data_IF_973320720051
#
_entry.id   IF_973320720051
#
_cell.length_a   1.000
_cell.length_b   1.000
_cell.length_c   1.000
_cell.angle_alpha   90.00
_cell.angle_beta   90.00
_cell.angle_gamma   90.00
#
_symmetry.space_group_name_H-M   'P 1'
#
loop_
_entity.id
_entity.type
_entity.pdbx_description
1 polymer ?
#
# COMPACT_ATOMS: atom_id res chain seq x y z
N UNK A 1 -11.97 16.61 13.17
CA UNK A 1 -12.53 15.65 12.93
C UNK A 1 -13.01 14.24 14.18
N UNK A 2 -14.24 14.16 14.74
CA UNK A 2 -13.99 12.87 15.82
C UNK A 2 -14.16 11.76 15.10
N UNK A 3 -13.18 10.76 15.68
CA UNK A 3 -13.67 9.44 15.20
C UNK A 3 -14.59 9.04 16.46
N UNK A 4 -14.60 8.00 15.56
CA UNK A 4 -15.91 6.95 16.30
C UNK A 4 -14.64 6.06 17.64
N UNK A 5 -15.21 6.31 18.67
CA UNK A 5 -14.52 5.55 20.00
C UNK A 5 -13.83 4.03 19.37
N UNK A 6 -14.75 3.52 18.86
CA UNK A 6 -14.85 1.72 18.59
C UNK A 6 -14.49 2.21 17.46
N UNK A 7 -13.37 3.16 16.87
CA UNK A 7 -12.71 2.77 15.54
C UNK A 7 -11.02 1.90 15.66
N UNK A 8 -10.73 2.02 16.72
CA UNK A 8 -9.75 1.61 16.80
C UNK A 8 -9.84 0.42 18.09
N UNK A 9 -9.18 -0.46 18.02
CA UNK A 9 -8.55 -1.61 19.58
C UNK A 9 -6.87 -1.60 19.46
N UNK A 10 -6.80 -1.10 20.76
CA UNK A 10 -5.31 -1.41 20.91
C UNK A 10 -4.53 -2.92 22.11
N UNK A 11 -3.69 -3.06 21.28
CA UNK A 11 -3.13 -4.09 22.26
C UNK A 11 -1.69 -3.43 22.41
N UNK A 12 -1.49 -3.40 24.11
CA UNK A 12 -0.83 -3.41 25.34
C UNK A 12 0.00 -2.00 24.97
N UNK A 13 -0.79 -1.12 24.12
CA UNK A 13 -0.21 0.17 24.04
C UNK A 13 -2.00 1.29 23.94
N UNK A 14 -1.58 2.60 24.60
CA UNK A 14 -3.00 3.56 24.99
C UNK A 14 -3.49 3.68 23.54
N UNK A 15 -4.89 3.65 23.37
CA UNK A 15 -5.48 3.93 21.90
C UNK A 15 -5.15 5.75 21.58
N UNK A 16 -5.23 5.88 20.24
CA UNK A 16 -4.76 6.68 19.65
C UNK A 16 -5.61 8.06 20.15
N UNK A 17 -5.25 9.09 19.64
CA UNK A 17 -6.35 10.31 19.81
C UNK A 17 -7.47 10.00 19.19
N UNK A 18 -8.65 10.24 19.46
CA UNK A 18 -9.93 9.79 18.25
C UNK A 18 -10.17 11.71 17.87
N UNK A 19 -9.68 12.62 17.77
CA UNK A 19 -9.66 13.71 17.83
C UNK A 19 -8.29 14.04 16.55
N UNK A 20 -8.76 14.33 15.36
CA UNK A 20 -8.18 14.83 14.33
C UNK A 20 -8.03 15.67 13.79
N UNK A 21 -7.03 16.96 13.80
CA UNK A 21 -6.87 18.21 12.75
C UNK A 21 -6.75 18.05 11.67
N UNK A 22 -8.03 18.05 11.23
CA UNK A 22 -8.03 18.08 9.41
C UNK A 22 -8.51 19.68 8.59
N UNK A 23 -8.65 20.34 7.46
CA UNK A 23 -8.89 21.08 7.19
C UNK A 23 -9.87 20.46 5.98
N UNK A 24 -10.97 21.62 5.82
CA UNK A 24 -11.72 21.09 4.40
C UNK A 24 -11.43 21.26 3.17
N UNK A 25 -9.97 21.91 2.97
CA UNK A 25 -9.22 21.49 1.73
C UNK A 25 -8.58 20.09 1.57
N UNK A 26 -7.95 19.43 2.89
CA UNK A 26 -7.60 18.00 2.63
C UNK A 26 -8.24 16.91 2.63
N UNK A 27 -9.48 17.26 3.03
CA UNK A 27 -10.25 16.22 3.05
C UNK A 27 -11.11 15.82 1.57
N UNK A 28 -10.95 17.29 1.17
CA UNK A 28 -11.54 17.45 -0.69
C UNK A 28 -10.52 16.76 -1.20
N UNK A 29 -8.93 17.18 -1.18
CA UNK A 29 -7.95 16.56 -1.60
C UNK A 29 -7.97 14.92 -1.67
N UNK A 30 -8.43 14.57 -0.49
CA UNK A 30 -8.16 13.00 -0.24
C UNK A 30 -9.58 12.60 -1.05
N UNK A 31 -10.38 12.82 -1.17
CA UNK A 31 -11.66 12.87 -1.81
C UNK A 31 -11.20 12.67 -3.21
N UNK A 32 -10.74 13.72 -4.09
CA UNK A 32 -10.46 13.87 -5.14
C UNK A 32 -9.34 12.52 -5.55
N UNK A 33 -8.31 12.25 -4.51
CA UNK A 33 -7.49 11.16 -5.04
C UNK A 33 -8.60 9.62 -5.11
N UNK A 34 -9.09 9.71 -3.87
CA UNK A 34 -9.65 8.45 -3.79
C UNK A 34 -10.74 8.43 -5.23
N UNK A 35 -11.04 9.18 -6.23
CA UNK A 35 -11.87 9.36 -6.95
C UNK A 35 -10.64 9.10 -8.20
N UNK A 36 -9.67 9.57 -8.44
CA UNK A 36 -8.89 9.50 -9.29
C UNK A 36 -8.15 8.02 -9.23
N UNK A 37 -7.85 7.43 -8.04
CA UNK A 37 -8.26 5.74 -8.24
C UNK A 37 -8.56 4.70 -8.35
N UNK A 38 -9.97 5.43 -8.42
CA UNK A 38 -11.40 4.45 -8.83
C UNK A 38 -11.02 4.66 -10.30
N UNK A 39 -11.33 5.60 -10.62
CA UNK A 39 -11.55 6.10 -12.22
C UNK A 39 -10.53 5.38 -13.06
N UNK A 40 -9.18 5.35 -12.58
CA UNK A 40 -7.64 4.73 -12.99
C UNK A 40 -8.29 3.18 -13.10
N UNK A 41 -8.80 2.73 -12.29
CA UNK A 41 -8.58 1.00 -12.01
C UNK A 41 -10.12 0.73 -12.74
N UNK A 42 -10.83 1.73 -12.87
CA UNK A 42 -12.03 1.33 -13.68
C UNK A 42 -12.12 1.00 -15.28
N UNK A 43 -10.95 2.31 -15.53
CA UNK A 43 -9.97 2.06 -17.11
C UNK A 43 -9.30 1.14 -16.94
N UNK A 44 -8.70 0.53 -16.02
CA UNK A 44 -7.75 -0.24 -16.20
C UNK A 44 -8.66 -2.01 -16.43
N UNK A 45 -9.49 -2.32 -15.51
CA UNK A 45 -10.46 -3.04 -15.38
C UNK A 45 -11.26 -3.43 -17.60
N UNK A 46 -11.47 -1.95 -17.75
CA UNK A 46 -12.10 -2.21 -18.62
C UNK A 46 -11.43 -2.61 -20.38
N UNK A 47 -9.94 -2.05 -20.28
CA UNK A 47 -9.09 -2.39 -20.82
C UNK A 47 -8.59 -3.77 -20.64
N UNK A 48 -8.27 -4.10 -19.53
CA UNK A 48 -8.23 -5.70 -19.00
C UNK A 48 -9.28 -7.02 -19.40
N UNK A 49 -11.16 -6.18 -19.60
CA UNK A 49 -11.70 -7.10 -20.15
C UNK A 49 -11.93 -7.21 -21.89
N UNK A 50 -11.39 -6.19 -22.56
CA UNK A 50 -10.79 -6.18 -23.84
C UNK A 50 -9.46 -6.85 -24.16
N UNK A 51 -8.98 -7.47 -23.21
CA UNK A 51 -8.01 -8.41 -23.11
C UNK A 51 -6.63 -7.71 -24.35
N UNK A 52 -6.60 -6.32 -23.70
CA UNK A 52 -5.16 -4.87 -24.02
C UNK A 52 -4.18 -5.31 -22.82
N UNK A 53 -4.72 -5.56 -21.35
CA UNK A 53 -3.76 -5.83 -20.67
C UNK A 53 -3.84 -7.56 -19.92
N UNK A 54 -2.51 -7.81 -20.24
CA UNK A 54 -2.06 -9.29 -20.24
C UNK A 54 -1.35 -9.65 -19.08
N UNK A 55 -1.80 -11.21 -18.42
CA UNK A 55 -1.40 -11.59 -17.18
C UNK A 55 -2.15 -11.00 -16.04
N UNK A 56 -1.65 -11.00 -15.01
CA UNK A 56 -2.79 -10.72 -13.95
C UNK A 56 -3.57 -9.17 -13.47
N UNK A 57 -4.40 -8.79 -13.31
CA UNK A 57 -4.39 -7.17 -13.20
C UNK A 57 -5.25 -7.28 -12.07
N UNK A 58 -4.97 -6.71 -10.80
CA UNK A 58 -5.08 -6.16 -9.33
C UNK A 58 -5.35 -5.66 -9.24
N UNK A 59 -6.60 -4.82 -9.23
CA UNK A 59 -7.50 -3.81 -9.04
C UNK A 59 -7.71 -3.61 -7.61
N UNK A 60 -7.69 -2.43 -7.13
CA UNK A 60 -7.72 -1.68 -6.28
C UNK A 60 -9.33 -0.79 -5.76
N UNK A 61 -9.96 -1.28 -6.47
CA UNK A 61 -11.70 -1.17 -6.41
C UNK A 61 -12.17 -1.11 -5.09
N UNK A 62 -12.50 -0.30 -4.48
CA UNK A 62 -13.28 -0.25 -3.00
C UNK A 62 -12.46 -0.18 -1.91
N UNK A 63 -10.74 -0.19 -2.78
CA UNK A 63 -9.81 -0.16 -1.25
C UNK A 63 -8.97 1.45 -1.33
N UNK A 64 -9.50 2.43 -2.08
CA UNK A 64 -9.12 3.60 -2.48
C UNK A 64 -8.60 4.03 -1.00
N UNK A 65 -9.17 4.11 -0.29
CA UNK A 65 -9.02 4.56 1.13
C UNK A 65 -8.15 4.45 1.82
N UNK A 66 -7.80 3.56 2.04
CA UNK A 66 -5.89 2.85 2.42
C UNK A 66 -5.07 3.20 2.08
N UNK A 67 -4.87 3.46 0.63
CA UNK A 67 -3.66 4.45 0.11
C UNK A 67 -3.51 5.56 -0.15
N UNK A 68 -5.13 6.27 0.52
CA UNK A 68 -4.79 7.38 -0.01
C UNK A 68 -4.51 8.06 1.17
N UNK A 69 -5.42 7.48 2.44
CA UNK A 69 -4.88 7.74 3.62
C UNK A 69 -3.49 7.36 4.51
N UNK A 70 -3.17 6.38 4.05
CA UNK A 70 -1.48 6.13 4.22
C UNK A 70 -0.77 7.32 3.72
N UNK A 71 -1.12 7.60 2.69
CA UNK A 71 0.01 8.80 1.62
C UNK A 71 -0.36 9.97 2.65
N UNK A 72 -1.29 10.27 2.78
CA UNK A 72 -1.73 11.17 3.60
C UNK A 72 -1.24 11.37 5.41
N UNK A 73 -0.95 10.12 5.80
CA UNK A 73 -0.14 10.03 7.10
C UNK A 73 0.81 9.83 7.13
N UNK A 74 1.74 10.12 6.24
CA UNK A 74 2.92 9.65 5.80
C UNK A 74 3.93 11.08 5.42
N UNK A 75 5.27 11.30 5.42
CA UNK A 75 6.01 11.79 4.39
C UNK A 75 5.95 10.94 3.27
N UNK A 76 6.81 11.87 2.50
CA UNK A 76 7.07 12.15 1.28
C UNK A 76 8.84 11.07 1.27
N UNK A 77 9.35 11.29 2.13
CA UNK A 77 10.40 11.03 2.44
C UNK A 77 10.62 9.29 2.93
N UNK A 78 9.41 8.93 3.23
CA UNK A 78 9.12 7.90 4.16
C UNK A 78 8.76 6.97 2.69
N UNK A 79 9.40 5.49 3.59
CA UNK A 79 9.60 4.34 2.68
C UNK A 79 7.86 3.91 2.34
N UNK A 80 8.38 3.16 1.01
CA UNK A 80 6.71 2.05 1.06
C UNK A 80 6.60 0.92 0.07
N UNK A 81 6.24 -0.55 0.58
CA UNK A 81 5.99 -1.33 -0.18
C UNK A 81 5.13 -1.96 -0.15
N UNK A 82 4.27 -3.04 -0.88
CA UNK A 82 3.25 -3.48 -0.81
C UNK A 82 3.34 -4.84 -1.61
N UNK A 83 1.31 -5.34 -1.24
CA UNK A 83 2.02 -6.92 -1.92
C UNK A 83 1.28 -6.34 -3.58
N UNK A 84 1.41 -6.91 -3.87
CA UNK A 84 0.25 -7.40 -5.56
C UNK A 84 -0.65 -6.35 -5.85
N UNK A 85 -1.41 -5.37 -5.35
CA UNK A 85 -2.36 -4.94 -5.59
C UNK A 85 -1.72 -3.11 -5.19
N UNK A 86 -0.87 -2.83 -6.15
CA UNK A 86 -0.22 -2.25 -5.99
C UNK A 86 -0.26 -0.51 -6.43
N UNK A 87 -1.69 -0.86 -7.84
CA UNK A 87 -1.99 0.73 -8.35
C UNK A 87 -2.30 2.08 -7.28
N UNK A 88 -3.01 2.10 -6.64
CA UNK A 88 -3.28 3.21 -5.52
C UNK A 88 -1.73 3.86 -5.42
N UNK A 89 -1.38 2.95 -4.70
CA UNK A 89 -0.08 3.40 -3.64
C UNK A 89 0.88 3.80 -5.13
N UNK A 90 1.13 3.53 -6.41
CA UNK A 90 1.70 3.72 -7.28
C UNK A 90 1.25 4.90 -7.62
N UNK A 91 0.20 5.43 -7.81
CA UNK A 91 -0.46 6.47 -8.20
C UNK A 91 -0.26 7.82 -6.85
N UNK A 92 -0.57 7.39 -6.00
CA UNK A 92 0.32 8.24 -4.17
C UNK A 92 1.12 8.58 -4.77
N UNK A 93 2.40 7.36 -4.45
CA UNK A 93 3.78 7.96 -4.31
C UNK A 93 4.52 8.47 -5.71
N UNK A 94 3.76 9.07 -6.33
CA UNK A 94 4.26 9.76 -7.63
C UNK A 94 4.64 9.41 -8.84
N UNK A 95 3.28 8.22 -9.04
CA UNK A 95 3.51 7.62 -10.66
C UNK A 95 1.82 8.45 -11.28
N UNK A 96 2.49 8.59 -12.55
CA UNK A 96 0.74 9.52 -12.81
C UNK A 96 0.31 8.00 -13.92
N UNK A 97 -1.49 8.45 -13.86
CA UNK A 97 -2.57 7.30 -14.35
C UNK A 97 -1.87 7.20 -15.77
N UNK A 98 -1.26 7.85 -16.79
CA UNK A 98 -0.19 7.49 -17.88
C UNK A 98 0.23 6.53 -17.59
N UNK A 99 1.56 6.59 -16.40
CA UNK A 99 2.62 5.52 -16.94
C UNK A 99 2.49 4.44 -16.03
N UNK A 100 0.97 4.41 -15.32
CA UNK A 100 0.16 3.06 -14.32
C UNK A 100 -0.19 2.32 -15.86
N UNK A 101 -1.29 3.03 -16.07
CA UNK A 101 -1.63 2.40 -17.46
C UNK A 101 -0.74 1.78 -18.87
N UNK A 102 -0.03 2.81 -18.94
CA UNK A 102 1.16 2.37 -19.70
C UNK A 102 1.53 0.88 -19.12
N UNK A 103 2.38 0.97 -17.84
CA UNK A 103 2.91 -0.08 -17.64
C UNK A 103 2.03 -1.38 -17.61
N UNK A 104 0.43 -1.47 -17.22
CA UNK A 104 -0.27 -2.28 -17.57
C UNK A 104 -0.71 -2.70 -19.55
N UNK A 105 -0.43 -1.92 -19.77
CA UNK A 105 -0.36 -2.02 -21.68
C UNK A 105 0.91 -2.62 -22.16
N UNK A 106 1.94 -2.90 -21.22
CA UNK A 106 3.48 -3.42 -21.44
C UNK A 106 3.99 -2.20 -22.36
N UNK A 107 4.06 -0.61 -22.18
CA UNK A 107 4.40 0.42 -23.04
C UNK A 107 5.76 0.81 -22.22
N UNK A 108 6.90 1.09 -22.96
CA UNK A 108 7.67 1.79 -22.59
C UNK A 108 8.08 2.78 -21.49
N UNK A 109 6.85 3.78 -22.16
CA UNK A 109 6.03 4.96 -21.11
C UNK A 109 5.11 4.60 -19.92
N UNK A 110 5.55 3.40 -19.54
CA UNK A 110 5.32 2.51 -18.28
C UNK A 110 5.41 2.82 -17.67
N UNK A 111 5.58 3.06 -15.82
CA UNK A 111 6.39 3.39 -14.63
C UNK A 111 7.26 2.32 -14.30
N UNK A 112 7.69 1.02 -14.51
CA UNK A 112 8.73 0.30 -14.65
C UNK A 112 9.05 -0.10 -16.16
N UNK A 113 8.57 1.05 -17.03
CA UNK A 113 8.85 0.64 -18.68
C UNK A 113 8.39 -0.50 -19.30
N UNK A 114 7.20 -0.93 -18.75
CA UNK A 114 6.74 -1.96 -19.24
C UNK A 114 6.91 -3.33 -19.14
N UNK A 115 7.45 -3.52 -18.03
CA UNK A 115 7.99 -5.01 -18.04
C UNK A 115 7.78 -5.20 -16.53
N UNK A 116 7.32 -4.68 -15.49
CA UNK A 116 6.53 -4.82 -14.22
C UNK A 116 5.20 -5.40 -14.13
N UNK A 117 4.40 -5.04 -15.16
CA UNK A 117 2.74 -4.91 -15.35
C UNK A 117 1.71 -4.81 -13.83
N UNK A 118 1.15 -5.69 -13.69
CA UNK A 118 0.20 -5.42 -12.96
C UNK A 118 0.36 -5.26 -11.48
N UNK A 119 1.87 -5.74 -10.93
CA UNK A 119 2.22 -6.26 -9.34
C UNK A 119 3.46 -5.48 -8.78
N UNK A 120 4.02 -4.92 -10.47
CA UNK A 120 5.91 -4.62 -10.43
C UNK A 120 5.75 -2.71 -10.91
N UNK A 121 5.14 -2.05 -10.04
CA UNK A 121 5.30 -0.60 -10.12
C UNK A 121 6.25 0.09 -9.29
N UNK A 122 7.48 1.11 -9.84
CA UNK A 122 8.49 1.32 -8.76
C UNK A 122 8.34 2.40 -8.59
N UNK A 123 8.96 3.75 -7.38
CA UNK A 123 9.23 4.95 -8.01
C UNK A 123 10.19 5.43 -6.73
N UNK A 124 10.58 6.55 -6.40
CA UNK A 124 11.49 7.37 -5.39
C UNK A 124 10.96 6.66 -4.27
N UNK A 125 11.63 6.18 -3.34
CA UNK A 125 10.65 5.71 -1.93
C UNK A 125 9.39 4.82 -1.94
N UNK A 126 8.92 4.27 -3.54
CA UNK A 126 8.12 3.54 -3.21
C UNK A 126 8.66 2.15 -4.04
N UNK A 127 8.83 1.07 -3.20
CA UNK A 127 9.48 -0.31 -3.82
C UNK A 127 8.86 -0.96 -3.95
N UNK A 128 7.39 -0.39 -4.80
CA UNK A 128 6.19 -1.35 -5.58
C UNK A 128 5.55 -2.54 -4.30
N UNK A 129 4.97 -3.24 -5.60
CA UNK A 129 4.58 -4.30 -5.04
C UNK A 129 5.16 -5.37 -5.41
N UNK A 130 4.68 -6.60 -4.72
CA UNK A 130 5.55 -8.26 -4.59
C UNK A 130 4.37 -9.13 -5.20
N UNK A 131 4.31 -9.69 -6.30
CA UNK A 131 3.72 -11.04 -6.88
C UNK A 131 3.92 -12.28 -5.80
N UNK A 132 5.29 -12.80 -5.03
CA UNK A 132 5.04 -13.51 -4.11
C UNK A 132 4.40 -13.13 -2.94
N UNK A 133 3.39 -14.15 -2.44
CA UNK A 133 2.58 -13.24 -1.07
C UNK A 133 3.45 -13.33 0.07
N UNK A 134 3.35 -12.40 0.72
CA UNK A 134 4.34 -12.16 1.78
C UNK A 134 5.76 -11.34 2.00
N UNK A 135 6.59 -11.60 0.73
CA UNK A 135 8.02 -11.64 0.45
C UNK A 135 8.03 -10.24 0.70
N UNK A 136 7.42 -9.31 0.13
CA UNK A 136 7.77 -7.59 0.58
C UNK A 136 7.63 -7.14 2.41
N UNK A 137 7.20 -8.43 3.16
CA UNK A 137 7.49 -7.72 4.98
C UNK A 137 9.14 -7.81 4.90
N UNK A 138 9.66 -8.84 4.69
CA UNK A 138 10.93 -8.79 5.14
C UNK A 138 11.84 -8.04 3.78
N UNK A 139 11.23 -7.78 2.95
CA UNK A 139 12.05 -7.05 2.38
C UNK A 139 11.80 -5.43 2.72
N UNK A 140 10.76 -5.04 3.37
CA UNK A 140 10.26 -3.90 4.16
C UNK A 140 11.23 -3.71 5.42
N UNK A 141 11.78 -4.95 6.11
CA UNK A 141 12.42 -4.65 7.27
C UNK A 141 13.68 -4.77 6.82
N UNK A 142 14.16 -5.18 5.53
CA UNK A 142 15.66 -4.86 4.99
C UNK A 142 15.59 -3.20 4.60
N UNK A 143 14.76 -2.51 4.32
CA UNK A 143 14.59 -1.22 4.10
C UNK A 143 14.49 0.04 4.98
N UNK A 144 13.93 -0.65 6.48
CA UNK A 144 14.10 0.01 7.79
C UNK A 144 15.56 -0.07 8.36
N UNK A 145 15.86 -1.08 8.59
CA UNK A 145 17.48 -1.65 7.97
C UNK A 145 18.52 -0.64 7.68
N UNK A 146 18.19 -0.27 6.48
CA UNK A 146 18.85 0.60 5.53
C UNK A 146 18.77 2.22 6.07
N UNK A 147 17.56 2.72 6.40
CA UNK A 147 17.10 3.65 7.17
C UNK A 147 17.48 3.87 8.36
N UNK A 148 17.34 2.92 9.34
CA UNK A 148 18.65 3.21 10.22
C UNK A 148 19.62 3.32 9.97
N UNK A 149 20.79 2.33 9.29
CA UNK A 149 21.92 2.18 9.14
C UNK A 149 22.52 3.51 8.49
N UNK A 150 21.79 4.12 7.58
CA UNK A 150 21.91 5.37 7.32
C UNK A 150 21.52 6.80 7.65
N UNK A 151 20.93 6.39 8.97
CA UNK A 151 20.62 7.87 9.95
C UNK A 151 20.15 8.59 9.80
N UNK A 152 18.77 8.23 8.64
CA UNK A 152 17.83 9.17 8.06
C UNK A 152 17.03 9.59 8.32
N UNK A 153 16.24 8.94 9.79
CA UNK A 153 15.09 8.87 10.05
C UNK A 153 13.82 8.94 9.66
N UNK A 154 13.72 8.19 8.50
CA UNK A 154 13.03 7.53 7.95
C UNK A 154 12.37 6.30 8.12
N UNK A 155 10.63 6.31 7.92
CA UNK A 155 9.84 5.63 8.06
C UNK A 155 9.46 4.25 7.55
N UNK A 156 9.71 3.16 7.49
CA UNK A 156 9.85 2.24 6.00
C UNK A 156 7.86 1.93 6.79
N UNK A 157 7.20 1.50 5.34
CA UNK A 157 6.07 0.79 5.84
C UNK A 157 5.84 -0.38 4.69
N UNK A 158 5.67 -1.14 5.82
CA UNK A 158 5.49 -3.02 4.73
C UNK A 158 4.26 -3.30 5.09
N UNK A 159 3.21 -3.58 3.79
CA UNK A 159 2.01 -3.47 3.56
C UNK A 159 2.07 -5.01 3.14
N UNK A 160 0.96 -5.94 3.86
CA UNK A 160 0.72 -7.01 3.60
C UNK A 160 -0.82 -7.59 3.60
N UNK A 161 -1.40 -8.46 3.00
CA UNK A 161 -2.64 -8.67 3.46
C UNK A 161 -2.83 -10.02 4.30
N UNK A 162 -4.21 -10.06 4.79
CA UNK A 162 -4.49 -11.00 5.47
C UNK A 162 -4.41 -12.03 5.43
N UNK A 163 -4.31 -12.86 3.95
CA UNK A 163 -3.76 -14.38 3.84
C UNK A 163 -2.51 -14.69 3.57
N UNK A 164 -1.84 -13.31 3.97
CA UNK A 164 -0.17 -13.62 4.30
C UNK A 164 0.53 -13.81 5.69
N UNK A 165 -0.31 -13.56 6.12
CA UNK A 165 -0.53 -12.78 7.55
C UNK A 165 0.18 -13.95 8.58
N UNK A 166 -0.17 -15.47 8.63
CA UNK A 166 0.26 -16.63 8.59
C UNK A 166 1.83 -17.27 8.19
N UNK A 167 2.28 -16.33 7.21
CA UNK A 167 3.90 -17.36 6.59
C UNK A 167 4.79 -17.34 7.70
N UNK A 168 5.61 -18.05 7.69
CA UNK A 168 6.70 -17.97 8.66
C UNK A 168 7.17 -16.89 8.45
N UNK A 169 7.64 -16.53 7.22
CA UNK A 169 8.61 -15.38 7.03
C UNK A 169 8.12 -13.87 7.77
N UNK A 170 6.85 -14.11 7.52
CA UNK A 170 6.23 -12.34 8.61
C UNK A 170 6.71 -12.48 9.93
N UNK A 171 6.48 -13.76 10.57
CA UNK A 171 7.02 -13.58 12.05
C UNK A 171 9.67 -13.36 12.26
N UNK A 172 9.52 -14.04 11.35
CA UNK A 172 10.39 -13.89 11.39
C UNK A 172 11.28 -12.52 11.01
N UNK A 173 10.44 -11.98 10.36
CA UNK A 173 10.36 -10.13 10.10
C UNK A 173 10.30 -9.59 11.05
N UNK A 174 9.48 -10.11 11.71
CA UNK A 174 8.55 -9.53 12.83
C UNK A 174 9.93 -9.13 14.42
N UNK A 175 10.14 -10.38 14.18
CA UNK A 175 11.27 -10.49 15.46
C UNK A 175 12.83 -9.75 14.87
N UNK A 176 13.16 -9.83 13.99
CA UNK A 176 14.56 -9.47 13.39
C UNK A 176 13.98 -7.72 13.58
N UNK A 177 13.02 -7.07 13.16
CA UNK A 177 12.80 -5.82 13.52
C UNK A 177 12.46 -5.80 14.87
N UNK A 178 11.98 -5.99 15.57
CA UNK A 178 12.06 -5.58 16.95
C UNK A 178 13.42 -6.12 17.63
N UNK A 179 14.05 -6.95 17.32
CA UNK A 179 15.32 -7.27 17.78
C UNK A 179 16.25 -5.90 17.44
N UNK A 180 16.66 -5.33 16.39
CA UNK A 180 16.88 -4.40 15.82
C UNK A 180 16.39 -3.28 16.11
N UNK A 181 15.36 -3.23 16.77
CA UNK A 181 14.76 -1.57 16.49
C UNK A 181 14.69 -0.96 15.14
N UNK A 182 14.06 -1.50 14.47
CA UNK A 182 13.66 -1.24 13.24
C UNK A 182 12.55 -0.01 12.92
N UNK A 183 12.85 1.41 12.26
CA UNK A 183 11.73 2.37 11.84
C UNK A 183 11.10 1.69 10.98
N UNK A 184 10.42 0.23 11.44
CA UNK A 184 9.26 -0.07 10.24
C UNK A 184 7.37 0.15 11.07
N UNK A 185 6.88 -0.27 10.08
CA UNK A 185 5.32 -0.04 10.23
C UNK A 185 4.64 -1.48 9.83
N UNK A 186 4.45 -2.62 10.18
CA UNK A 186 3.90 -3.28 9.37
C UNK A 186 2.46 -3.28 9.01
N UNK A 187 1.82 -3.04 8.42
CA UNK A 187 0.16 -2.42 7.93
C UNK A 187 -0.36 -3.91 7.69
N UNK A 188 -1.34 -4.75 7.97
CA UNK A 188 -1.89 -5.56 7.88
C UNK A 188 -3.51 -5.11 6.92
N UNK A 189 -3.46 -5.30 5.52
CA UNK A 189 -4.69 -5.18 4.93
C UNK A 189 -5.71 -6.29 5.04
N UNK A 190 -6.47 -6.08 6.28
CA UNK A 190 -7.53 -7.00 5.79
C UNK A 190 -8.63 -7.08 5.09
N UNK A 191 -8.97 -7.79 4.42
CA UNK A 191 -10.59 -7.74 3.93
C UNK A 191 -11.55 -8.84 4.10
N UNK A 192 -11.91 -7.84 5.27
CA UNK A 192 -13.08 -8.40 5.76
C UNK A 192 -14.35 -8.00 4.99
N UNK A 193 -14.97 -9.78 4.63
CA UNK A 193 -16.17 -9.71 3.95
C UNK A 193 -17.14 -9.91 5.18
N UNK A 194 -18.26 -9.09 5.16
CA UNK A 194 -19.34 -9.07 6.51
C UNK A 194 -19.79 -10.35 6.75
N UNK A 195 -19.72 -11.10 5.10
CA UNK A 195 -20.55 -12.34 5.23
C UNK A 195 -19.76 -13.54 5.58
N UNK A 196 -17.97 -14.07 5.38
CA UNK A 196 -17.85 -14.77 5.94
C UNK A 196 -17.25 -14.85 7.48
N UNK A 197 -18.35 -14.07 8.25
CA UNK A 197 -18.19 -14.03 9.94
C UNK A 197 -19.31 -15.49 10.86
N UNK A 198 -20.09 -16.30 10.09
CA UNK A 198 -20.62 -17.29 9.49
C UNK A 198 -20.45 -18.17 9.74
N UNK A 199 -19.20 -18.46 9.06
CA UNK A 199 -18.40 -20.12 8.94
C UNK A 199 -17.84 -20.42 10.37
N UNK A 200 -18.53 -20.93 11.45
CA UNK A 200 -17.64 -21.46 12.86
C UNK A 200 -17.70 -22.64 12.55
#
# INVERSE_FOLDING_TARGET
>A
MKLSDEAFETYELDPPAYTLDTTKGELKRMYYDMVAVRRMEMAADRLYKEKKIRGFCHLSTGQEAVAVGIEHGIEKSDHLITAYRCHGFALMRGGTVRSIIGELLGRREGIAYGKGGSMHMFSTGFYGGNGIVGAQVPVGAGIAFANKYEEKGNVTLALYGDGASNQGQVFEAFNMAKLWNLPVIFGCESKHHPESSTAR
#
